data_IF_608242405353
#
_entry.id   IF_608242405353
#
_cell.length_a   1.000
_cell.length_b   1.000
_cell.length_c   1.000
_cell.angle_alpha   90.00
_cell.angle_beta   90.00
_cell.angle_gamma   90.00
#
_symmetry.space_group_name_H-M   'P 1'
#
loop_
_entity.id
_entity.type
_entity.pdbx_description
1 polymer ?
#
# COMPACT_ATOMS: atom_id res chain seq x y z
N UNK A 1 -17.50 16.49 -8.13
CA UNK A 1 -16.01 17.46 -8.07
C UNK A 1 -15.85 18.35 -6.96
N UNK A 2 -14.67 18.20 -6.62
CA UNK A 2 -14.25 18.63 -5.51
C UNK A 2 -13.30 19.56 -6.25
N UNK A 3 -12.87 21.13 -6.35
CA UNK A 3 -11.63 21.43 -6.69
C UNK A 3 -10.57 21.90 -5.77
N UNK A 4 -9.79 21.39 -6.15
CA UNK A 4 -8.47 21.82 -5.15
C UNK A 4 -7.55 22.91 -5.75
N UNK A 5 -6.95 23.83 -5.08
CA UNK A 5 -6.02 24.91 -5.54
C UNK A 5 -4.72 24.66 -4.97
N UNK A 6 -3.58 24.53 -5.58
CA UNK A 6 -2.60 24.22 -4.69
C UNK A 6 -1.23 25.14 -5.80
N UNK A 7 0.09 25.98 -4.49
CA UNK A 7 0.72 26.35 -5.50
C UNK A 7 1.81 25.43 -6.27
N UNK A 8 2.49 25.27 -7.30
CA UNK A 8 3.50 24.49 -7.34
C UNK A 8 4.39 24.93 -7.77
N UNK A 9 5.78 24.30 -7.59
CA UNK A 9 6.55 25.03 -8.69
C UNK A 9 7.11 25.22 -10.30
N UNK A 10 6.85 26.11 -10.89
CA UNK A 10 7.00 26.39 -12.41
C UNK A 10 7.88 25.28 -13.16
N UNK A 11 8.72 24.55 -12.58
CA UNK A 11 9.27 23.27 -13.27
C UNK A 11 8.43 22.20 -12.96
N UNK A 12 7.37 22.10 -11.88
CA UNK A 12 6.71 20.71 -11.56
C UNK A 12 5.57 20.60 -12.90
N UNK A 13 5.29 22.04 -12.97
CA UNK A 13 4.06 22.40 -14.03
C UNK A 13 4.72 21.97 -14.96
N UNK A 14 5.74 22.46 -15.16
CA UNK A 14 6.23 21.87 -16.75
C UNK A 14 6.59 20.55 -17.30
N UNK A 15 7.14 19.58 -16.09
CA UNK A 15 6.43 18.19 -16.26
C UNK A 15 5.61 17.60 -16.31
N UNK A 16 4.35 18.25 -15.43
CA UNK A 16 3.16 17.58 -15.43
C UNK A 16 2.52 18.11 -16.94
N UNK A 17 2.85 18.83 -17.60
CA UNK A 17 2.29 19.32 -18.85
C UNK A 17 3.09 18.37 -19.80
N UNK A 18 4.66 18.42 -19.62
CA UNK A 18 4.94 17.27 -21.06
C UNK A 18 4.13 15.69 -20.71
N UNK A 19 4.11 15.31 -19.56
CA UNK A 19 3.28 13.67 -19.25
C UNK A 19 2.37 13.81 -19.79
N UNK A 20 1.77 15.48 -19.39
CA UNK A 20 -0.03 14.92 -19.95
C UNK A 20 0.07 14.99 -21.37
N UNK A 21 0.37 15.70 -22.02
CA UNK A 21 1.09 15.80 -23.96
C UNK A 21 1.81 14.55 -24.04
N UNK A 22 2.20 13.41 -23.76
CA UNK A 22 2.94 12.43 -23.98
C UNK A 22 1.69 11.08 -23.66
N UNK A 23 1.33 11.73 -22.97
CA UNK A 23 -0.13 10.35 -22.58
C UNK A 23 -1.59 11.15 -23.25
N UNK A 24 -1.25 11.77 -23.86
CA UNK A 24 -2.88 12.46 -24.43
C UNK A 24 -4.30 12.67 -23.23
N UNK A 25 -3.53 12.88 -22.11
CA UNK A 25 -4.58 12.90 -21.10
C UNK A 25 -4.33 14.88 -20.62
N UNK A 26 -5.00 15.12 -19.62
CA UNK A 26 -5.48 16.46 -19.09
C UNK A 26 -4.43 16.26 -17.87
N UNK A 27 -3.83 17.54 -17.53
CA UNK A 27 -2.98 17.77 -16.29
C UNK A 27 -3.91 17.03 -15.24
N UNK A 28 -4.99 17.15 -14.59
CA UNK A 28 -5.67 17.29 -13.99
C UNK A 28 -5.89 15.64 -13.40
N UNK A 29 -5.76 14.90 -14.90
CA UNK A 29 -5.99 13.25 -14.33
C UNK A 29 -4.69 12.86 -13.90
N UNK A 30 -3.60 13.09 -14.45
CA UNK A 30 -2.60 12.44 -13.78
C UNK A 30 -1.87 12.98 -12.57
N UNK A 31 -2.32 14.30 -12.09
CA UNK A 31 -2.38 14.71 -10.47
C UNK A 31 -3.55 13.54 -9.97
N UNK A 32 -4.73 13.51 -10.50
CA UNK A 32 -5.33 12.63 -9.64
C UNK A 32 -4.77 11.31 -9.24
N UNK A 33 -4.57 10.91 -10.49
CA UNK A 33 -3.61 9.41 -10.28
C UNK A 33 -2.55 9.65 -9.65
N UNK A 34 -1.76 10.48 -9.42
CA UNK A 34 -0.51 10.58 -8.69
C UNK A 34 -0.80 11.01 -7.06
N UNK A 35 -2.24 11.04 -6.92
CA UNK A 35 -2.55 11.46 -5.42
C UNK A 35 -3.29 10.19 -4.90
N UNK A 36 -4.18 9.58 -5.65
CA UNK A 36 -4.64 8.17 -5.70
C UNK A 36 -3.95 7.39 -5.24
N UNK A 37 -2.32 6.92 -6.17
CA UNK A 37 -1.64 6.27 -5.81
C UNK A 37 -0.75 6.30 -4.24
N UNK A 38 -0.66 7.61 -4.16
CA UNK A 38 0.12 8.14 -2.66
C UNK A 38 -1.07 7.52 -2.00
N UNK A 39 -2.03 7.91 -1.91
CA UNK A 39 -2.91 7.70 -0.67
C UNK A 39 -3.25 6.14 -0.53
N UNK A 40 -3.55 5.38 -1.55
CA UNK A 40 -3.59 4.03 -1.83
C UNK A 40 -2.47 3.55 -1.11
N UNK A 41 -1.02 3.95 -1.52
CA UNK A 41 -0.03 3.23 -0.84
C UNK A 41 -0.10 3.09 0.58
N UNK A 42 -0.06 4.75 1.16
CA UNK A 42 -0.35 4.88 2.59
C UNK A 42 -1.33 4.20 3.33
N UNK A 43 -2.14 3.86 2.83
CA UNK A 43 -3.69 2.86 2.95
C UNK A 43 -3.15 1.48 3.48
N UNK A 44 -2.65 0.61 2.44
CA UNK A 44 -2.12 -0.44 2.20
C UNK A 44 -0.70 -0.71 3.44
N UNK A 45 -0.09 0.60 3.39
CA UNK A 45 0.74 0.73 4.65
C UNK A 45 0.79 0.57 6.13
N UNK A 46 -0.75 1.38 6.26
CA UNK A 46 -0.91 1.50 7.55
C UNK A 46 -2.26 0.54 8.35
N UNK A 47 -2.76 -0.30 7.29
CA UNK A 47 -3.91 -1.05 7.28
C UNK A 47 -3.42 -2.88 7.65
N UNK A 48 -2.19 -3.20 6.72
CA UNK A 48 -1.66 -4.49 7.11
C UNK A 48 -1.35 -5.19 8.60
N UNK A 49 -2.21 -5.57 9.26
CA UNK A 49 -2.40 -6.35 10.06
C UNK A 49 -1.58 -7.76 10.42
N UNK A 50 -0.77 -8.20 11.38
CA UNK A 50 -0.17 -9.64 11.53
C UNK A 50 -1.00 -10.65 10.24
N UNK A 51 -2.09 -10.60 10.45
CA UNK A 51 -2.84 -11.72 10.14
C UNK A 51 -2.98 -11.49 8.61
N UNK A 52 -2.74 -10.16 8.12
CA UNK A 52 -3.13 -10.53 6.64
C UNK A 52 -1.47 -10.29 6.01
N UNK A 53 -0.64 -10.50 6.38
CA UNK A 53 0.80 -10.78 6.26
C UNK A 53 0.73 -12.20 6.59
N UNK A 54 0.59 -12.80 7.26
CA UNK A 54 -0.10 -14.36 7.51
C UNK A 54 -0.45 -15.31 6.98
N UNK A 55 -1.70 -14.26 6.41
CA UNK A 55 -2.90 -15.40 5.64
C UNK A 55 -2.65 -16.15 4.45
N UNK A 56 -2.34 -16.06 4.14
CA UNK A 56 -1.94 -16.83 2.77
C UNK A 56 -0.56 -18.08 3.08
N UNK A 57 -0.18 -18.07 4.66
CA UNK A 57 0.35 -19.08 5.24
C UNK A 57 -0.48 -20.28 5.96
N UNK A 58 -1.52 -19.16 6.68
CA UNK A 58 -2.46 -19.66 7.79
C UNK A 58 -3.13 -21.27 6.94
N UNK A 59 -2.95 -22.44 7.58
CA UNK A 59 -3.42 -23.32 7.50
C UNK A 59 -2.68 -24.34 6.44
N UNK A 60 -1.51 -23.86 5.96
CA UNK A 60 -0.85 -24.82 4.82
C UNK A 60 -0.01 -25.78 5.52
N UNK A 61 -0.11 -26.11 6.66
CA UNK A 61 1.17 -27.13 7.42
C UNK A 61 -0.23 -27.48 8.48
N UNK A 62 0.06 -28.51 8.27
CA UNK A 62 -0.92 -29.85 9.18
C UNK A 62 0.06 -29.78 10.10
N UNK A 63 -0.67 -30.16 11.68
CA UNK A 63 -0.26 -30.04 12.82
C UNK A 63 -0.87 -30.23 13.76
N UNK A 64 -0.20 -30.79 15.42
CA UNK A 64 -1.39 -30.97 16.85
C UNK A 64 -2.48 -29.80 17.02
N UNK A 65 -3.21 -30.07 17.22
CA UNK A 65 -4.53 -29.11 17.55
C UNK A 65 -4.51 -27.97 18.76
N UNK A 66 -2.83 -28.25 19.35
CA UNK A 66 -2.45 -27.78 20.39
C UNK A 66 -1.10 -26.66 20.21
N UNK A 67 -0.66 -26.73 18.69
CA UNK A 67 0.69 -26.51 18.79
C UNK A 67 0.83 -25.00 18.88
N UNK A 68 0.10 -24.03 19.25
CA UNK A 68 -0.01 -22.59 19.59
C UNK A 68 -0.11 -22.32 21.41
N UNK A 69 -0.23 -23.55 22.16
CA UNK A 69 -0.72 -23.01 23.34
C UNK A 69 0.16 -24.23 24.44
N UNK A 70 0.14 -25.29 23.85
CA UNK A 70 0.88 -26.79 24.38
C UNK A 70 2.42 -26.30 24.67
N UNK A 71 2.84 -25.96 25.82
CA UNK A 71 4.67 -25.45 26.25
C UNK A 71 5.39 -26.68 25.63
N UNK A 72 5.25 -28.20 25.73
CA UNK A 72 6.31 -29.02 24.84
C UNK A 72 6.28 -28.69 23.82
N UNK A 73 5.69 -28.08 22.83
CA UNK A 73 6.02 -27.45 21.24
C UNK A 73 6.55 -26.00 21.20
N UNK A 74 6.54 -25.30 22.40
CA UNK A 74 7.32 -23.79 22.48
C UNK A 74 8.81 -23.79 23.00
N UNK A 75 9.17 -25.13 23.19
CA UNK A 75 10.69 -25.27 23.49
C UNK A 75 11.55 -24.31 22.18
N UNK A 76 12.07 -23.63 22.84
CA UNK A 76 13.24 -22.48 21.62
C UNK A 76 12.55 -21.46 20.60
N UNK A 77 11.37 -21.51 20.73
CA UNK A 77 10.45 -20.24 20.25
C UNK A 77 10.53 -18.87 20.51
N UNK A 78 11.51 -18.17 19.25
CA UNK A 78 11.84 -16.86 19.93
C UNK A 78 13.20 -16.78 20.35
N UNK A 79 14.35 -18.04 20.41
CA UNK A 79 14.93 -18.12 21.08
C UNK A 79 16.34 -17.42 19.66
#
# INVERSE_FOLDING_TARGET
>A
MTTITCKIPERLDAELEAAARQRRVAKSTIVREALEQRLKRSRKVAALTAYDLAKSVCGTLRGPSDLATNPKYMEGFGA
#
